data_IF_658608599730
#
_entry.id   IF_658608599730
#
_cell.length_a   1.000
_cell.length_b   1.000
_cell.length_c   1.000
_cell.angle_alpha   90.00
_cell.angle_beta   90.00
_cell.angle_gamma   90.00
#
_symmetry.space_group_name_H-M   'P 1'
#
loop_
_entity.id
_entity.type
_entity.pdbx_description
1 polymer ?
#
# COMPACT_ATOMS: atom_id res chain seq x y z
N UNK A 1 46.14 -31.67 -70.11
CA UNK A 1 46.18 -30.51 -69.10
C UNK A 1 45.22 -30.21 -67.52
N UNK A 2 45.54 -30.47 -66.51
CA UNK A 2 44.52 -30.57 -65.48
C UNK A 2 43.45 -29.17 -65.17
N UNK A 3 41.96 -29.25 -65.59
CA UNK A 3 41.20 -28.14 -65.12
C UNK A 3 41.08 -28.20 -64.03
N UNK A 4 41.64 -27.47 -62.87
CA UNK A 4 41.25 -27.69 -61.45
C UNK A 4 39.89 -27.06 -61.62
N UNK A 5 38.54 -27.50 -61.02
CA UNK A 5 37.57 -27.02 -60.66
C UNK A 5 37.34 -26.20 -58.98
N UNK A 6 37.41 -24.98 -58.73
CA UNK A 6 36.72 -24.49 -58.07
C UNK A 6 35.15 -24.64 -57.86
N UNK A 7 35.25 -25.77 -56.47
CA UNK A 7 33.94 -25.71 -55.72
C UNK A 7 33.64 -24.80 -54.68
N UNK A 8 33.00 -23.73 -55.01
CA UNK A 8 32.75 -22.58 -53.96
C UNK A 8 31.48 -23.34 -53.26
N UNK A 9 32.30 -23.31 -51.85
CA UNK A 9 31.17 -24.44 -50.50
C UNK A 9 30.36 -22.65 -50.10
N UNK A 10 29.09 -22.59 -50.90
CA UNK A 10 28.24 -21.55 -49.94
C UNK A 10 28.07 -22.18 -48.76
N UNK A 11 28.18 -22.00 -46.90
CA UNK A 11 27.59 -22.25 -46.29
C UNK A 11 26.54 -21.36 -46.16
N UNK A 12 25.02 -22.19 -45.94
CA UNK A 12 24.23 -21.61 -45.11
C UNK A 12 24.14 -21.37 -43.86
N UNK A 13 24.38 -19.45 -43.91
CA UNK A 13 24.66 -19.22 -41.94
C UNK A 13 22.94 -19.45 -41.78
N UNK A 14 22.56 -20.52 -41.02
CA UNK A 14 21.47 -20.35 -40.26
C UNK A 14 21.47 -19.42 -39.43
N UNK A 15 20.96 -18.02 -39.49
CA UNK A 15 20.45 -16.84 -38.25
C UNK A 15 19.34 -18.15 -37.09
N UNK A 16 20.05 -18.20 -36.62
CA UNK A 16 19.14 -18.34 -35.23
C UNK A 16 18.87 -17.19 -34.89
N UNK A 17 18.19 -16.28 -34.80
CA UNK A 17 17.49 -15.36 -34.74
C UNK A 17 16.82 -16.37 -33.02
N UNK A 18 17.60 -15.42 -31.79
CA UNK A 18 16.63 -15.65 -30.79
C UNK A 18 15.56 -15.14 -30.76
N UNK A 19 14.71 -15.94 -30.74
CA UNK A 19 13.02 -15.28 -31.02
C UNK A 19 13.15 -14.97 -29.15
N UNK A 20 12.76 -13.80 -28.54
CA UNK A 20 12.87 -13.37 -26.99
C UNK A 20 11.72 -14.91 -26.86
N UNK A 21 11.99 -15.83 -25.71
CA UNK A 21 10.92 -17.02 -25.62
C UNK A 21 10.04 -16.18 -24.62
N UNK A 22 9.29 -15.74 -24.63
CA UNK A 22 7.71 -15.79 -23.96
C UNK A 22 7.78 -16.98 -23.46
N UNK A 23 7.80 -16.60 -21.99
CA UNK A 23 7.39 -17.79 -20.97
C UNK A 23 6.41 -17.84 -20.50
N UNK A 24 6.04 -19.41 -21.05
CA UNK A 24 4.21 -19.14 -20.99
C UNK A 24 3.88 -19.55 -19.63
N UNK A 25 2.71 -18.52 -19.42
CA UNK A 25 2.20 -18.39 -17.91
C UNK A 25 2.04 -19.62 -17.04
N UNK A 26 2.28 -19.84 -15.59
CA UNK A 26 2.43 -21.45 -15.50
C UNK A 26 0.46 -21.81 -14.97
N UNK A 27 0.04 -22.81 -15.41
CA UNK A 27 -1.49 -23.40 -15.10
C UNK A 27 -0.74 -24.01 -13.77
N UNK A 28 -1.51 -23.70 -12.75
CA UNK A 28 -2.11 -24.31 -11.76
C UNK A 28 -3.26 -24.41 -11.47
N UNK A 29 -3.39 -25.46 -10.42
CA UNK A 29 -5.28 -25.94 -10.06
C UNK A 29 -5.48 -25.38 -8.56
N UNK A 30 -6.14 -24.16 -8.86
CA UNK A 30 -6.73 -23.35 -7.13
C UNK A 30 -8.15 -24.00 -6.41
N UNK A 31 -7.76 -25.06 -5.29
CA UNK A 31 -8.66 -25.54 -4.61
C UNK A 31 -9.61 -24.42 -3.65
N UNK A 32 -10.93 -23.99 -4.04
CA UNK A 32 -11.94 -23.31 -3.64
C UNK A 32 -12.41 -23.52 -2.26
N UNK A 33 -11.74 -22.69 -1.27
CA UNK A 33 -12.40 -23.45 -0.31
C UNK A 33 -13.51 -23.38 0.34
N UNK A 34 -14.53 -22.43 -0.58
CA UNK A 34 -16.02 -22.06 -0.30
C UNK A 34 -16.86 -23.74 -0.89
N UNK A 35 -16.24 -24.14 -2.01
CA UNK A 35 -17.09 -24.66 -2.79
C UNK A 35 -16.18 -26.18 -3.31
N UNK A 36 -15.40 -26.33 -2.60
CA UNK A 36 -14.99 -27.91 -3.23
C UNK A 36 -14.04 -28.09 -4.62
N UNK A 37 -14.32 -27.23 -5.61
CA UNK A 37 -14.42 -26.94 -6.53
C UNK A 37 -13.04 -26.67 -7.60
N UNK A 38 -12.25 -27.55 -8.24
CA UNK A 38 -10.75 -27.40 -8.77
C UNK A 38 -11.07 -26.60 -9.48
N UNK A 39 -10.80 -25.50 -9.74
CA UNK A 39 -10.88 -24.15 -10.31
C UNK A 39 -9.30 -23.85 -11.26
N UNK A 40 -8.80 -24.15 -12.59
CA UNK A 40 -7.63 -23.97 -13.28
C UNK A 40 -7.44 -22.26 -13.10
N UNK A 41 -6.62 -22.12 -12.19
CA UNK A 41 -5.70 -20.77 -12.22
C UNK A 41 -4.21 -20.96 -12.76
N UNK A 42 -3.73 -19.51 -13.58
CA UNK A 42 -2.91 -18.88 -14.04
C UNK A 42 -1.88 -18.41 -13.23
N UNK A 43 -0.63 -18.45 -13.19
CA UNK A 43 0.37 -17.26 -12.34
C UNK A 43 0.80 -16.95 -13.47
N UNK A 44 0.94 -15.24 -13.32
CA UNK A 44 1.77 -14.83 -14.61
C UNK A 44 3.36 -15.28 -14.03
N UNK A 45 4.07 -15.09 -15.23
CA UNK A 45 5.53 -15.07 -15.07
C UNK A 45 6.36 -13.76 -14.54
N UNK A 46 5.56 -12.56 -15.31
CA UNK A 46 5.66 -11.26 -15.02
C UNK A 46 5.15 -11.10 -13.57
N UNK A 47 6.48 -9.93 -12.79
CA UNK A 47 6.38 -9.92 -11.23
C UNK A 47 6.84 -8.27 -12.16
N UNK A 48 6.24 -7.28 -11.48
CA UNK A 48 6.47 -5.94 -11.94
C UNK A 48 8.04 -5.28 -11.19
N UNK A 49 7.78 -6.22 -9.52
CA UNK A 49 9.02 -5.69 -9.06
C UNK A 49 9.31 -6.94 -8.02
N UNK A 50 10.73 -6.79 -7.27
CA UNK A 50 10.63 -7.84 -6.06
C UNK A 50 9.94 -7.67 -4.88
N UNK A 51 9.28 -6.18 -4.91
CA UNK A 51 8.33 -5.50 -3.34
C UNK A 51 7.14 -6.43 -4.21
N UNK A 52 6.62 -6.72 -5.32
CA UNK A 52 5.03 -7.06 -5.37
C UNK A 52 4.85 -8.50 -5.77
N UNK A 53 3.98 -9.28 -5.27
CA UNK A 53 3.83 -10.60 -5.10
C UNK A 53 2.95 -10.71 -7.13
N UNK A 54 3.29 -11.79 -7.27
CA UNK A 54 2.68 -12.19 -8.43
C UNK A 54 0.87 -12.60 -8.20
N UNK A 55 -0.19 -12.02 -8.63
CA UNK A 55 -1.35 -12.09 -8.49
C UNK A 55 -1.94 -13.83 -9.17
N UNK A 56 -2.58 -14.06 -8.59
CA UNK A 56 -3.60 -15.80 -8.66
C UNK A 56 -4.76 -15.15 -9.82
N UNK A 57 -4.76 -15.66 -11.49
CA UNK A 57 -5.81 -15.45 -12.07
C UNK A 57 -6.78 -16.69 -12.03
N UNK A 58 -8.15 -16.81 -12.38
CA UNK A 58 -9.06 -15.15 -12.72
C UNK A 58 -9.02 -14.49 -11.25
N UNK A 59 -8.63 -13.42 -11.89
CA UNK A 59 -8.55 -12.30 -10.74
C UNK A 59 -9.97 -12.41 -10.09
N UNK A 60 -9.19 -12.80 -8.55
CA UNK A 60 -10.43 -12.85 -7.39
C UNK A 60 -10.55 -11.73 -6.80
N UNK A 61 -11.71 -10.84 -6.71
CA UNK A 61 -11.65 -9.46 -5.88
C UNK A 61 -12.02 -9.84 -4.45
N UNK A 62 -11.89 -8.62 -3.52
CA UNK A 62 -12.11 -9.05 -2.56
C UNK A 62 -13.50 -9.17 -2.01
N UNK A 63 -13.74 -9.79 -0.74
CA UNK A 63 -14.66 -9.82 -0.15
C UNK A 63 -15.51 -8.59 0.26
N UNK A 64 -14.44 -7.68 0.34
CA UNK A 64 -14.96 -6.24 1.11
C UNK A 64 -14.29 -5.49 0.08
N UNK A 65 -14.28 -5.89 -1.44
CA UNK A 65 -14.19 -4.75 -2.90
C UNK A 65 -14.71 -3.62 -2.37
N UNK A 66 -13.87 -2.28 -2.13
CA UNK A 66 -14.25 -0.76 -2.39
C UNK A 66 -14.17 -0.49 -0.90
N UNK A 67 -14.83 -1.08 0.22
CA UNK A 67 -14.79 -0.50 1.58
C UNK A 67 -13.76 0.48 1.79
N UNK A 68 -12.96 0.57 1.22
CA UNK A 68 -11.09 0.80 1.88
C UNK A 68 -11.24 2.54 1.18
N UNK A 69 -12.40 2.73 -0.04
CA UNK A 69 -12.60 3.98 -1.00
C UNK A 69 -13.55 4.87 0.22
N UNK A 70 -14.21 4.30 0.45
CA UNK A 70 -15.42 4.59 1.28
C UNK A 70 -14.99 4.96 3.02
N UNK A 71 -14.16 4.13 3.50
CA UNK A 71 -13.91 4.30 5.22
C UNK A 71 -12.20 4.85 5.31
N UNK A 72 -11.72 5.35 4.16
CA UNK A 72 -10.67 5.87 4.34
C UNK A 72 -10.90 7.52 3.43
N UNK A 73 -10.12 8.74 4.51
CA UNK A 73 -10.28 9.97 3.50
C UNK A 73 -9.26 10.43 2.85
N UNK A 74 -8.67 9.67 2.49
CA UNK A 74 -7.35 9.90 1.48
C UNK A 74 -6.46 8.95 0.63
N UNK A 75 -6.34 9.60 -0.42
CA UNK A 75 -6.11 8.68 -1.58
C UNK A 75 -4.46 8.57 -1.01
N UNK A 76 -3.52 8.85 -0.73
CA UNK A 76 -2.73 8.90 -0.34
C UNK A 76 -2.79 7.40 0.99
N UNK A 77 -3.34 7.60 1.92
CA UNK A 77 -3.57 6.68 3.12
C UNK A 77 -4.09 4.97 2.66
N UNK A 78 -4.96 5.48 1.57
CA UNK A 78 -5.36 4.20 1.19
C UNK A 78 -4.52 2.95 0.48
N UNK A 79 -3.76 4.05 -0.63
CA UNK A 79 -2.63 3.57 -1.50
C UNK A 79 -1.15 2.80 -0.45
N UNK A 80 -1.03 3.92 0.40
CA UNK A 80 -0.05 3.50 1.33
C UNK A 80 -0.05 2.00 2.62
N UNK A 81 -1.62 2.17 2.74
CA UNK A 81 -1.82 1.09 3.55
C UNK A 81 -2.17 -0.57 3.02
N UNK A 82 -2.12 -0.54 1.30
CA UNK A 82 -2.67 -1.73 0.88
C UNK A 82 -1.28 -1.90 0.63
N UNK A 83 -0.14 -1.05 0.13
CA UNK A 83 1.11 -1.31 -0.65
C UNK A 83 1.85 -1.42 0.98
N UNK A 84 1.86 -0.79 2.07
CA UNK A 84 2.79 -0.97 3.44
C UNK A 84 2.43 -1.96 3.88
N UNK A 85 0.89 -2.93 3.79
CA UNK A 85 0.83 -4.09 4.37
C UNK A 85 1.23 -4.94 3.66
N UNK A 86 1.62 -5.28 2.13
CA UNK A 86 2.17 -5.84 1.22
C UNK A 86 3.76 -6.16 1.53
N UNK A 87 4.43 -4.62 2.27
CA UNK A 87 5.69 -4.74 2.51
C UNK A 87 5.98 -5.61 3.45
N UNK A 88 4.74 -5.42 4.38
CA UNK A 88 5.34 -5.87 5.82
C UNK A 88 5.06 -7.47 6.22
N UNK A 89 4.05 -7.91 5.37
CA UNK A 89 3.77 -9.10 4.36
C UNK A 89 5.55 -10.19 4.18
N UNK A 90 5.98 -9.41 3.18
CA UNK A 90 6.86 -10.01 2.80
C UNK A 90 8.33 -10.05 4.26
N UNK A 91 8.08 -9.96 5.36
CA UNK A 91 8.86 -10.56 6.19
C UNK A 91 8.55 -11.75 6.68
N UNK A 92 7.70 -12.49 6.17
CA UNK A 92 7.06 -13.89 6.76
C UNK A 92 6.59 -14.55 5.70
N UNK A 93 6.17 -14.00 4.70
CA UNK A 93 5.64 -14.57 3.31
C UNK A 93 6.65 -14.10 2.15
N UNK A 94 7.93 -14.68 1.64
CA UNK A 94 8.67 -13.88 0.55
C UNK A 94 7.37 -14.27 -1.05
N UNK A 95 8.11 -13.27 -1.69
CA UNK A 95 7.63 -12.76 -2.85
C UNK A 95 7.71 -14.33 -4.07
N UNK A 96 9.48 -14.54 -3.64
CA UNK A 96 9.26 -15.99 -4.71
C UNK A 96 8.57 -17.24 -4.00
N UNK A 97 8.36 -17.37 -2.84
CA UNK A 97 7.36 -18.76 -2.26
C UNK A 97 5.90 -18.54 -2.31
N UNK A 98 5.20 -17.05 -2.52
CA UNK A 98 3.84 -17.04 -2.07
C UNK A 98 3.51 -16.34 -3.14
N UNK A 99 1.98 -16.57 -3.86
CA UNK A 99 1.15 -15.85 -4.46
C UNK A 99 -0.09 -15.08 -4.11
N UNK A 100 0.14 -13.73 -4.24
CA UNK A 100 -1.13 -13.04 -3.78
C UNK A 100 -2.40 -13.41 -4.08
N UNK A 101 -3.66 -13.25 -3.22
CA UNK A 101 -5.13 -12.93 -3.52
C UNK A 101 -5.36 -12.05 -2.79
N UNK A 102 -6.38 -11.16 -2.83
CA UNK A 102 -7.41 -10.04 -2.78
C UNK A 102 -7.88 -10.87 -1.42
N UNK A 103 -8.23 -10.55 -0.22
CA UNK A 103 -9.26 -10.55 0.98
C UNK A 103 -10.32 -11.89 1.12
N UNK A 104 -10.47 -12.94 0.97
CA UNK A 104 -11.25 -13.80 0.68
C UNK A 104 -12.58 -14.12 1.74
N UNK A 105 -11.76 -14.03 3.25
CA UNK A 105 -12.47 -14.60 4.28
C UNK A 105 -13.19 -13.24 5.20
N UNK A 106 -13.01 -12.44 4.97
CA UNK A 106 -13.25 -11.19 5.06
C UNK A 106 -14.28 -10.22 4.18
N UNK A 107 -15.80 -10.42 4.29
CA UNK A 107 -17.07 -9.89 3.34
C UNK A 107 -17.53 -8.36 3.76
N UNK A 108 -17.92 -7.37 2.77
CA UNK A 108 -18.36 -6.17 3.04
C UNK A 108 -19.10 -6.19 5.09
N UNK A 109 -20.20 -6.89 4.63
CA UNK A 109 -20.68 -7.25 6.22
C UNK A 109 -19.81 -7.37 7.34
N UNK A 110 -18.90 -8.31 7.31
CA UNK A 110 -18.25 -8.67 8.39
C UNK A 110 -17.38 -7.42 8.65
N UNK A 111 -16.65 -6.90 7.90
CA UNK A 111 -15.82 -5.39 7.96
C UNK A 111 -16.88 -4.68 8.09
N UNK A 112 -17.91 -4.26 7.62
CA UNK A 112 -19.08 -3.19 8.34
C UNK A 112 -19.32 -3.28 9.69
N UNK A 113 -19.32 -4.23 10.10
CA UNK A 113 -19.77 -4.83 11.85
C UNK A 113 -18.94 -4.44 12.63
N UNK A 114 -17.55 -5.12 12.13
CA UNK A 114 -16.25 -5.08 13.07
C UNK A 114 -16.10 -3.53 13.36
N UNK A 115 -15.95 -2.50 12.49
CA UNK A 115 -15.53 -0.91 12.09
C UNK A 115 -16.88 -0.46 13.13
N UNK A 116 -17.88 -0.99 12.86
CA UNK A 116 -19.05 0.15 14.27
C UNK A 116 -18.80 0.04 15.51
N UNK A 117 -18.86 1.02 16.01
CA UNK A 117 -19.43 0.74 17.84
C UNK A 117 -19.74 -0.28 18.32
N UNK A 118 -19.17 -0.48 19.67
CA UNK A 118 -20.19 -1.57 20.20
C UNK A 118 -21.00 -1.18 20.81
N UNK A 119 -22.18 -1.86 21.22
CA UNK A 119 -23.35 -1.00 21.25
C UNK A 119 -23.91 -1.57 22.54
N UNK A 120 -24.47 -0.61 23.34
CA UNK A 120 -25.38 -0.63 24.88
C UNK A 120 -26.29 -1.63 24.21
N UNK A 121 -26.76 -2.75 25.79
CA UNK A 121 -27.73 -2.95 25.73
C UNK A 121 -29.68 -2.38 25.13
N UNK A 122 -29.52 -1.31 25.29
CA UNK A 122 -30.63 -0.05 25.57
C UNK A 122 -31.02 -0.32 23.78
N UNK A 123 -29.21 0.25 23.04
CA UNK A 123 -29.24 0.28 21.13
C UNK A 123 -29.43 -0.78 20.88
N UNK A 124 -28.98 -1.95 21.46
CA UNK A 124 -29.49 -3.43 20.40
C UNK A 124 -30.70 -3.41 20.97
N UNK A 125 -31.65 -3.25 21.76
CA UNK A 125 -33.07 -3.55 21.70
C UNK A 125 -33.70 -2.58 20.81
N UNK A 126 -33.52 -0.93 20.72
CA UNK A 126 -33.93 -0.24 19.66
C UNK A 126 -34.17 -1.16 18.56
N UNK A 127 -32.65 -1.86 18.18
CA UNK A 127 -32.31 -2.06 16.72
C UNK A 127 -32.63 -3.34 16.27
N UNK A 128 -33.75 -4.13 17.60
CA UNK A 128 -34.01 -5.43 17.26
C UNK A 128 -32.68 -6.72 17.44
N UNK A 129 -31.49 -6.24 17.57
CA UNK A 129 -30.07 -6.81 17.62
C UNK A 129 -29.98 -7.74 19.00
N UNK A 130 -29.36 -8.99 18.85
CA UNK A 130 -29.15 -10.17 20.05
C UNK A 130 -27.73 -9.54 20.59
N UNK A 131 -27.16 -9.89 21.55
CA UNK A 131 -25.77 -9.85 22.18
C UNK A 131 -24.30 -10.25 20.91
N UNK A 132 -24.87 -11.28 20.49
CA UNK A 132 -24.03 -12.37 19.75
C UNK A 132 -23.89 -11.38 18.65
N UNK A 133 -24.90 -10.69 17.77
CA UNK A 133 -24.73 -9.80 16.81
C UNK A 133 -23.82 -8.37 17.40
N UNK A 134 -23.63 -8.10 18.42
CA UNK A 134 -22.81 -6.89 18.57
C UNK A 134 -21.15 -7.07 18.29
N UNK A 135 -21.15 -6.87 17.17
CA UNK A 135 -19.81 -7.54 17.20
C UNK A 135 -18.69 -6.02 16.37
N UNK A 136 -19.33 -5.06 17.25
CA UNK A 136 -18.42 -3.69 17.19
C UNK A 136 -16.89 -3.46 17.37
N UNK A 137 -15.97 -3.31 17.00
CA UNK A 137 -14.55 -2.95 18.05
C UNK A 137 -14.12 -1.92 18.22
N UNK A 138 -15.37 -0.72 18.00
CA UNK A 138 -15.31 0.69 18.28
C UNK A 138 -15.37 0.92 19.56
N UNK A 139 -15.49 1.54 20.58
CA UNK A 139 -15.82 2.10 21.68
C UNK A 139 -17.13 2.56 21.45
N UNK A 140 -18.07 1.75 22.53
CA UNK A 140 -19.32 2.62 22.85
C UNK A 140 -19.45 4.33 23.34
N UNK A 141 -20.63 4.64 22.58
CA UNK A 141 -21.38 6.02 22.80
C UNK A 141 -22.33 5.73 23.16
N UNK A 142 -23.32 6.18 24.40
CA UNK A 142 -24.34 6.23 24.62
C UNK A 142 -25.49 7.31 23.99
N UNK A 143 -24.62 8.21 23.71
CA UNK A 143 -25.52 9.67 23.02
C UNK A 143 -24.69 10.16 21.78
N UNK A 144 -25.05 9.78 21.18
CA UNK A 144 -24.29 10.44 19.59
C UNK A 144 -23.96 11.78 19.53
N UNK A 145 -24.80 12.50 20.79
CA UNK A 145 -24.91 13.96 20.15
C UNK A 145 -24.06 14.64 21.38
N UNK A 146 -23.52 13.83 22.09
CA UNK A 146 -22.85 14.25 23.60
C UNK A 146 -21.10 14.23 23.20
N UNK A 147 -20.65 15.30 23.53
CA UNK A 147 -19.14 15.95 22.19
C UNK A 147 -18.34 15.19 23.50
N UNK A 148 -18.74 15.54 24.82
CA UNK A 148 -17.63 14.44 25.86
C UNK A 148 -17.54 12.92 25.54
N UNK A 149 -18.68 12.72 25.35
CA UNK A 149 -18.81 11.04 24.78
C UNK A 149 -17.84 10.65 24.15
N UNK A 150 -18.07 11.43 23.13
CA UNK A 150 -17.05 11.12 21.52
C UNK A 150 -15.53 11.74 21.89
N UNK A 151 -15.25 12.03 22.49
CA UNK A 151 -14.29 12.96 22.74
C UNK A 151 -13.27 11.41 23.76
N UNK A 152 -13.88 11.21 24.56
CA UNK A 152 -13.34 9.97 25.42
C UNK A 152 -13.57 8.55 24.78
N UNK A 153 -14.52 8.62 23.83
CA UNK A 153 -14.76 7.26 22.92
C UNK A 153 -14.63 7.35 21.36
N UNK A 154 -13.62 7.51 21.08
CA UNK A 154 -12.75 8.30 19.46
C UNK A 154 -13.41 6.81 19.00
N UNK A 155 -13.66 6.41 17.41
CA UNK A 155 -13.71 5.40 16.60
C UNK A 155 -11.90 6.00 16.32
N UNK A 156 -11.48 4.36 16.84
CA UNK A 156 -9.86 4.24 17.18
C UNK A 156 -9.70 3.76 15.32
N UNK A 157 -10.63 2.27 14.90
CA UNK A 157 -10.25 1.91 14.02
C UNK A 157 -11.14 2.21 12.91
N UNK A 158 -10.36 2.69 11.75
CA UNK A 158 -11.51 3.44 10.05
C UNK A 158 -11.39 2.29 9.51
N UNK A 159 -10.56 1.34 9.12
CA UNK A 159 -10.37 0.15 8.31
C UNK A 159 -9.96 -0.90 8.53
N UNK A 160 -10.15 -2.15 8.15
CA UNK A 160 -9.37 -3.41 7.86
C UNK A 160 -9.29 -4.16 7.03
N UNK A 161 -8.08 -4.37 6.39
CA UNK A 161 -7.82 -4.96 4.90
C UNK A 161 -7.09 -6.12 5.13
N UNK A 162 -8.04 -7.85 4.47
CA UNK A 162 -6.80 -8.71 4.00
C UNK A 162 -6.49 -9.15 3.25
N UNK A 163 -5.16 -9.44 3.26
CA UNK A 163 -4.36 -10.01 2.21
C UNK A 163 -4.23 -11.63 2.53
N UNK A 164 -4.20 -12.25 1.18
CA UNK A 164 -4.11 -13.91 1.66
C UNK A 164 -3.48 -14.26 0.50
N UNK A 165 -2.51 -15.03 1.21
CA UNK A 165 -1.12 -15.67 0.42
C UNK A 165 -1.59 -16.83 0.56
N UNK A 166 -1.20 -17.45 -0.87
CA UNK A 166 -1.28 -18.82 -1.45
C UNK A 166 0.46 -19.81 -1.88
N UNK A 167 0.45 -20.68 -1.04
CA UNK A 167 1.70 -21.58 -1.73
C UNK A 167 1.32 -22.45 -2.37
N UNK A 168 2.05 -22.82 -3.69
CA UNK A 168 2.29 -23.78 -4.44
C UNK A 168 2.51 -25.29 -3.98
N UNK A 169 1.26 -26.09 -3.83
CA UNK A 169 1.57 -27.72 -3.35
C UNK A 169 1.81 -28.74 -4.33
N UNK A 170 1.78 -29.66 -3.96
CA UNK A 170 1.88 -31.18 -4.93
C UNK A 170 1.18 -31.11 -5.84
N UNK A 171 1.52 -31.46 -7.22
CA UNK A 171 0.74 -31.72 -8.72
C UNK A 171 0.00 -30.46 -9.04
N UNK A 172 1.22 -29.34 -9.09
CA UNK A 172 0.95 -27.92 -9.56
C UNK A 172 -0.67 -27.27 -8.68
N UNK A 173 -0.55 -27.46 -7.82
CA UNK A 173 -2.06 -27.24 -6.89
C UNK A 173 -1.61 -25.76 -5.84
N UNK A 174 -2.24 -24.55 -6.14
CA UNK A 174 -2.31 -23.71 -4.78
C UNK A 174 -3.12 -23.81 -3.84
N UNK A 175 -2.51 -23.85 -2.37
CA UNK A 175 -3.28 -23.49 -1.25
C UNK A 175 -3.34 -22.65 -0.44
N UNK A 176 -4.12 -22.08 -0.01
CA UNK A 176 -3.97 -20.99 1.56
C UNK A 176 -3.13 -21.24 2.01
N UNK A 177 -2.30 -20.46 2.53
CA UNK A 177 -0.73 -20.62 3.35
C UNK A 177 -0.64 -19.40 3.78
N UNK A 178 -1.22 -18.32 4.35
CA UNK A 178 -1.05 -17.21 4.67
C UNK A 178 -1.70 -16.43 4.69
N UNK A 179 -2.03 -15.28 5.92
CA UNK A 179 -3.00 -14.26 5.72
C UNK A 179 -2.17 -12.65 6.24
N UNK A 180 -2.28 -11.83 5.54
CA UNK A 180 -2.20 -10.25 6.55
C UNK A 180 -3.56 -9.87 6.83
N UNK A 181 -3.33 -9.05 8.19
CA UNK A 181 -4.88 -8.26 8.22
C UNK A 181 -4.14 -6.47 8.31
N UNK A 182 -4.36 -5.70 8.00
CA UNK A 182 -4.01 -4.52 7.89
C UNK A 182 -5.25 -3.32 9.34
N UNK A 183 -4.91 -3.07 10.13
CA UNK A 183 -6.01 -2.32 11.09
C UNK A 183 -5.39 -0.68 10.92
N UNK A 184 -6.21 0.17 9.84
CA UNK A 184 -6.19 1.72 9.87
C UNK A 184 -6.47 2.31 11.00
N UNK A 185 -5.92 2.70 11.95
CA UNK A 185 -6.31 3.67 12.89
C UNK A 185 -6.19 4.99 12.80
N UNK A 186 -7.42 5.65 13.68
CA UNK A 186 -7.44 7.30 13.51
C UNK A 186 -6.13 7.58 14.08
N UNK A 187 -5.50 8.67 13.66
CA UNK A 187 -4.67 9.96 14.63
C UNK A 187 -5.58 10.97 15.24
N UNK A 188 -6.47 11.41 14.07
CA UNK A 188 -7.38 12.22 13.96
C UNK A 188 -8.58 11.39 14.16
N UNK A 189 -9.51 11.79 15.03
CA UNK A 189 -10.60 11.62 15.25
C UNK A 189 -11.92 12.92 15.14
N UNK A 190 -12.63 12.69 13.56
CA UNK A 190 -13.78 13.80 13.63
C UNK A 190 -14.75 13.45 13.78
N UNK A 191 -15.78 13.97 14.63
CA UNK A 191 -17.13 13.97 14.48
C UNK A 191 -18.02 15.63 14.86
N UNK A 192 -19.36 15.03 14.52
CA UNK A 192 -20.10 16.19 14.46
C UNK A 192 -21.26 16.04 15.65
N UNK A 193 -21.56 17.02 16.21
CA UNK A 193 -22.83 16.89 17.53
C UNK A 193 -24.08 17.94 17.13
N UNK A 194 -25.15 17.90 17.59
CA UNK A 194 -26.13 18.89 17.69
C UNK A 194 -25.67 19.90 18.30
N UNK A 195 -26.18 21.13 18.32
CA UNK A 195 -26.22 22.37 18.77
C UNK A 195 -27.31 22.75 19.63
N UNK A 196 -27.27 23.30 20.34
CA UNK A 196 -28.51 23.98 21.29
C UNK A 196 -28.90 25.24 21.01
N UNK A 197 -29.82 24.77 20.08
CA UNK A 197 -30.33 26.07 18.53
C UNK A 197 -30.53 25.48 17.74
N UNK A 198 -30.15 24.64 17.44
CA UNK A 198 -30.21 24.30 16.15
C UNK A 198 -28.99 23.96 15.19
N UNK A 199 -28.88 23.10 13.69
CA UNK A 199 -27.23 22.83 13.23
C UNK A 199 -26.60 22.14 14.26
N UNK A 200 -25.59 21.50 13.29
CA UNK A 200 -24.31 20.96 13.51
C UNK A 200 -22.74 21.49 13.54
N UNK A 201 -22.11 20.82 14.82
CA UNK A 201 -20.96 21.47 15.05
C UNK A 201 -19.88 20.33 14.80
N UNK A 202 -19.08 20.13 13.77
CA UNK A 202 -18.12 19.49 13.09
C UNK A 202 -17.10 19.82 14.48
N UNK A 203 -16.50 18.54 15.34
CA UNK A 203 -15.19 18.64 16.08
C UNK A 203 -14.22 17.59 15.98
N UNK A 204 -13.05 17.52 16.61
CA UNK A 204 -11.82 16.99 16.27
C UNK A 204 -10.99 16.70 17.60
N UNK A 205 -10.57 15.17 17.85
CA UNK A 205 -9.74 14.98 19.08
C UNK A 205 -9.15 14.08 18.68
N UNK A 206 -7.38 14.63 18.68
CA UNK A 206 -6.07 13.82 18.64
C UNK A 206 -5.85 12.50 19.30
N UNK A 207 -6.07 11.51 18.37
CA UNK A 207 -5.70 10.22 19.63
C UNK A 207 -3.90 9.91 19.50
N UNK A 208 -3.57 10.27 20.79
CA UNK A 208 -1.86 9.34 21.03
C UNK A 208 -1.55 8.39 19.97
N UNK A 209 -0.05 8.29 19.76
CA UNK A 209 0.33 7.01 19.28
C UNK A 209 0.06 6.10 19.95
N UNK A 210 0.75 5.72 21.75
CA UNK A 210 0.89 5.07 22.53
C UNK A 210 -0.86 4.54 22.53
N UNK A 211 -2.02 5.61 22.35
CA UNK A 211 -3.51 4.92 22.68
C UNK A 211 -3.81 3.86 21.05
N UNK A 212 -3.06 4.72 19.93
CA UNK A 212 -3.62 3.76 18.97
C UNK A 212 -3.32 2.45 19.35
N UNK A 213 -1.46 1.90 19.11
CA UNK A 213 -0.97 0.75 19.76
C UNK A 213 -1.93 -0.07 20.79
N UNK A 214 -2.10 0.85 21.69
CA UNK A 214 -2.43 0.06 22.96
C UNK A 214 -4.07 -0.67 22.12
N UNK A 215 -4.94 0.24 21.36
CA UNK A 215 -6.24 -0.09 20.87
C UNK A 215 -6.27 -1.23 19.71
N UNK A 216 -5.30 -0.84 19.12
CA UNK A 216 -5.12 -1.64 17.94
C UNK A 216 -4.70 -3.20 17.85
N UNK A 217 -3.25 -3.27 19.24
CA UNK A 217 -3.31 -4.71 19.70
C UNK A 217 -4.28 -5.33 20.60
N UNK A 218 -5.10 -4.70 20.92
CA UNK A 218 -6.96 -5.14 21.79
C UNK A 218 -7.51 -5.49 20.42
N UNK A 219 -7.60 -4.61 19.14
CA UNK A 219 -8.64 -4.91 18.34
C UNK A 219 -7.78 -6.15 17.44
N UNK A 220 -6.81 -6.09 17.20
CA UNK A 220 -5.92 -7.09 16.42
C UNK A 220 -6.14 -8.68 17.66
N UNK A 221 -5.98 -8.40 18.34
CA UNK A 221 -6.41 -9.96 19.53
C UNK A 221 -7.69 -10.11 18.88
N UNK A 222 -8.53 -9.04 19.48
CA UNK A 222 -9.98 -10.14 18.81
C UNK A 222 -10.51 -10.03 17.34
N UNK A 223 -9.84 -9.55 16.89
CA UNK A 223 -10.21 -10.10 14.99
C UNK A 223 -8.73 -11.45 14.91
N UNK A 224 -7.86 -11.42 15.24
CA UNK A 224 -7.34 -12.85 14.71
C UNK A 224 -8.21 -14.24 15.71
N UNK A 225 -8.50 -13.88 17.03
CA UNK A 225 -9.74 -14.81 17.34
C UNK A 225 -10.57 -15.31 16.25
N UNK A 226 -11.55 -13.97 16.64
CA UNK A 226 -12.66 -14.43 15.18
C UNK A 226 -12.12 -14.81 13.97
N UNK A 227 -11.32 -14.96 12.98
CA UNK A 227 -10.73 -15.34 11.92
C UNK A 227 -10.32 -16.83 12.38
N UNK A 228 -9.71 -17.51 13.64
CA UNK A 228 -9.40 -18.25 13.71
C UNK A 228 -10.73 -19.33 13.73
N UNK A 229 -11.72 -18.61 13.80
CA UNK A 229 -13.32 -19.35 14.25
C UNK A 229 -13.52 -20.26 12.62
N UNK A 230 -13.02 -19.35 11.74
CA UNK A 230 -13.72 -19.91 10.22
C UNK A 230 -13.12 -20.60 9.88
N UNK A 231 -13.31 -21.83 9.47
CA UNK A 231 -13.13 -23.18 9.11
C UNK A 231 -11.74 -23.20 7.96
N UNK A 232 -12.36 -22.50 7.14
CA UNK A 232 -11.48 -22.00 6.04
C UNK A 232 -9.96 -21.49 6.36
N UNK A 233 -9.88 -20.66 7.03
CA UNK A 233 -8.57 -20.11 7.99
C UNK A 233 -7.71 -21.52 8.62
N UNK A 234 -8.62 -21.41 9.13
CA UNK A 234 -7.65 -22.82 9.80
C UNK A 234 -6.65 -22.64 10.72
N UNK A 235 -5.44 -22.93 10.91
CA UNK A 235 -4.06 -22.57 11.24
C UNK A 235 -2.91 -22.09 10.60
N UNK A 236 -3.15 -21.18 9.30
CA UNK A 236 -2.63 -20.74 8.49
C UNK A 236 -1.20 -19.37 9.53
N UNK A 237 -0.64 -19.09 9.32
CA UNK A 237 -0.12 -18.01 10.11
C UNK A 237 -0.52 -16.69 9.65
N UNK A 238 -0.74 -15.79 10.47
CA UNK A 238 -1.56 -14.57 9.94
C UNK A 238 -0.54 -13.24 10.64
N UNK A 239 -0.38 -12.46 9.72
CA UNK A 239 0.63 -11.51 10.17
C UNK A 239 -0.57 -10.22 10.25
N UNK A 240 -0.24 -9.24 11.42
CA UNK A 240 -1.38 -7.93 11.33
C UNK A 240 -0.41 -6.88 11.53
N UNK A 241 -1.01 -5.56 10.34
CA UNK A 241 -0.17 -4.26 10.91
C UNK A 241 -0.85 -3.12 11.04
N UNK A 242 -0.50 -2.70 12.32
CA UNK A 242 -1.16 -1.49 13.01
C UNK A 242 -0.78 -0.40 12.00
N UNK A 243 -1.74 0.42 11.56
CA UNK A 243 -1.43 1.74 10.63
C UNK A 243 -2.21 2.86 11.02
N UNK A 244 -0.87 4.02 11.35
CA UNK A 244 -1.62 5.35 11.75
C UNK A 244 -2.01 6.51 9.89
N UNK A 245 -3.60 6.39 10.46
CA UNK A 245 -3.53 7.67 9.57
C UNK A 245 -2.80 8.62 9.97
N UNK A 246 -3.02 9.64 8.46
CA UNK A 246 -3.09 10.92 8.95
C UNK A 246 -3.88 11.51 8.98
N UNK A 247 -4.29 13.37 9.40
CA UNK A 247 -4.93 14.32 9.63
C UNK A 247 -5.55 14.20 8.33
N UNK A 248 -6.76 14.05 7.68
CA UNK A 248 -7.73 14.04 6.35
C UNK A 248 -7.08 15.48 5.29
N UNK A 249 -6.10 16.71 5.94
CA UNK A 249 -5.72 17.67 5.37
C UNK A 249 -4.42 17.46 5.47
N UNK A 250 -3.84 16.17 5.22
CA UNK A 250 -2.39 15.72 4.91
C UNK A 250 -2.11 15.51 4.03
N UNK A 251 -1.16 16.10 3.03
CA UNK A 251 -0.52 15.90 1.53
C UNK A 251 0.66 14.92 1.78
N UNK A 252 0.66 13.91 2.68
CA UNK A 252 1.51 12.46 3.37
C UNK A 252 0.67 11.58 3.47
N UNK A 253 0.59 10.42 3.52
CA UNK A 253 0.02 9.10 3.84
C UNK A 253 0.27 9.21 5.42
N UNK A 254 -0.53 8.76 5.98
CA UNK A 254 0.58 7.66 7.63
C UNK A 254 1.05 7.01 6.89
N UNK A 255 1.31 6.11 8.08
CA UNK A 255 2.47 4.52 8.43
C UNK A 255 2.04 3.85 9.06
N UNK A 256 2.80 2.65 9.04
CA UNK A 256 2.80 1.51 9.64
C UNK A 256 3.47 1.70 11.35
N UNK A 257 3.05 1.43 12.47
CA UNK A 257 3.83 1.55 13.64
C UNK A 257 3.84 0.32 14.50
N UNK A 258 3.31 -0.91 13.71
CA UNK A 258 3.47 -1.74 14.86
C UNK A 258 3.35 -3.13 13.82
N UNK A 259 3.77 -4.59 13.95
CA UNK A 259 3.46 -5.32 13.41
C UNK A 259 3.29 -6.36 14.64
N UNK A 260 2.08 -7.92 14.25
CA UNK A 260 2.00 -8.27 15.15
C UNK A 260 1.92 -10.25 14.53
N UNK A 261 2.76 -11.13 14.78
CA UNK A 261 2.67 -12.15 13.77
C UNK A 261 2.21 -13.58 14.86
N UNK A 262 1.08 -13.59 14.30
CA UNK A 262 0.90 -15.47 15.06
C UNK A 262 0.72 -16.83 14.15
N UNK A 263 1.98 -17.39 13.98
CA UNK A 263 2.14 -18.61 13.80
C UNK A 263 0.90 -20.06 13.50
N UNK A 264 0.91 -19.80 15.00
CA UNK A 264 -0.30 -20.86 14.77
C UNK A 264 -1.23 -20.00 16.10
N UNK A 265 -2.20 -20.41 15.94
CA UNK A 265 -3.45 -20.07 17.19
C UNK A 265 -3.30 -18.60 17.43
N UNK A 266 -3.84 -18.00 18.19
CA UNK A 266 -4.31 -16.31 18.81
C UNK A 266 -2.91 -15.45 19.22
N UNK A 267 -2.18 -16.20 19.69
CA UNK A 267 -1.39 -15.11 20.02
C UNK A 267 0.28 -14.69 19.53
N UNK A 268 -0.40 -13.04 19.03
CA UNK A 268 0.69 -12.21 18.39
C UNK A 268 1.90 -11.56 19.22
N UNK A 269 3.04 -12.65 18.47
CA UNK A 269 4.04 -11.53 18.75
C UNK A 269 4.69 -10.15 18.13
N UNK A 270 4.63 -8.96 18.93
CA UNK A 270 4.60 -7.84 18.28
C UNK A 270 5.86 -6.93 18.23
N UNK A 271 6.41 -6.94 17.24
CA UNK A 271 7.23 -6.06 16.87
C UNK A 271 6.67 -4.42 16.08
N UNK A 272 8.16 -3.53 16.38
CA UNK A 272 7.80 -1.88 16.51
C UNK A 272 8.36 -1.49 14.68
N UNK A 273 7.18 -0.52 14.15
CA UNK A 273 7.66 -0.52 12.87
C UNK A 273 7.93 0.94 13.00
N UNK A 274 9.17 1.29 12.16
CA UNK A 274 9.94 2.83 12.33
C UNK A 274 10.16 3.08 10.86
N UNK A 275 8.27 3.58 10.41
CA UNK A 275 8.41 3.75 9.09
C UNK A 275 7.64 5.77 9.53
N UNK A 276 8.13 6.26 8.43
CA UNK A 276 7.72 7.91 7.99
C UNK A 276 7.46 8.82 7.08
N UNK A 277 6.30 9.02 6.50
CA UNK A 277 6.39 10.36 5.43
C UNK A 277 6.90 12.11 5.92
N UNK A 278 7.69 12.18 5.18
CA UNK A 278 7.98 13.25 5.63
C UNK A 278 7.78 14.43 4.19
N UNK A 279 7.04 15.64 4.42
CA UNK A 279 7.02 16.28 3.25
C UNK A 279 8.41 17.39 2.78
N UNK A 280 8.84 17.49 1.65
CA UNK A 280 9.95 18.44 0.94
C UNK A 280 9.28 19.38 0.13
N UNK A 281 9.37 20.70 0.38
CA UNK A 281 10.23 21.32 1.77
C UNK A 281 9.64 21.07 2.83
N UNK A 282 10.08 21.28 4.21
CA UNK A 282 9.41 21.14 5.71
C UNK A 282 9.77 21.35 6.41
N UNK A 283 8.97 22.15 7.51
CA UNK A 283 9.65 22.38 8.93
C UNK A 283 10.16 21.24 9.35
N UNK A 284 9.88 19.85 9.47
CA UNK A 284 9.80 18.78 9.59
C UNK A 284 11.26 17.91 8.69
N UNK A 285 11.33 18.12 7.61
CA UNK A 285 12.36 18.04 6.57
C UNK A 285 13.81 18.52 7.14
N UNK A 286 13.50 19.69 8.26
CA UNK A 286 14.88 20.21 8.47
C UNK A 286 15.18 19.60 9.59
N UNK A 287 14.77 18.50 10.06
CA UNK A 287 15.61 17.75 10.92
C UNK A 287 16.19 16.59 10.54
N UNK A 288 16.23 16.42 8.68
CA UNK A 288 17.33 15.70 8.18
C UNK A 288 17.90 16.62 7.14
N UNK A 289 19.35 17.23 7.91
CA UNK A 289 19.79 18.33 7.46
C UNK A 289 20.65 18.02 5.77
N UNK A 290 21.21 16.48 5.73
CA UNK A 290 21.65 15.84 4.81
C UNK A 290 20.74 16.01 3.59
N UNK A 291 19.94 15.45 3.64
CA UNK A 291 18.62 14.79 2.78
C UNK A 291 17.72 16.17 2.64
N UNK A 292 17.39 17.71 3.23
CA UNK A 292 16.75 18.62 3.04
C UNK A 292 18.09 19.55 2.25
N UNK A 293 19.35 19.71 2.59
CA UNK A 293 20.34 20.53 1.62
C UNK A 293 20.45 19.77 0.04
N UNK A 294 20.36 18.47 0.48
CA UNK A 294 20.00 17.90 -1.28
C UNK A 294 18.77 18.23 -2.39
N UNK A 295 17.94 17.90 -1.80
CA UNK A 295 16.65 18.74 -2.48
C UNK A 295 16.71 20.17 -2.39
N UNK A 296 16.90 20.89 -1.72
CA UNK A 296 17.04 22.60 -1.62
C UNK A 296 18.08 22.78 -2.92
N UNK A 297 19.21 22.16 -2.60
CA UNK A 297 20.09 22.13 -4.23
C UNK A 297 19.43 21.79 -5.53
N UNK A 298 18.54 20.43 -5.35
CA UNK A 298 17.94 20.37 -6.81
C UNK A 298 17.09 21.51 -6.83
N UNK A 299 16.29 21.62 -5.93
CA UNK A 299 15.43 23.27 -6.52
C UNK A 299 15.76 24.19 -7.06
N UNK A 300 17.14 24.55 -6.71
CA UNK A 300 17.66 25.98 -6.68
C UNK A 300 18.32 26.03 -7.89
N UNK A 301 18.70 24.85 -8.60
CA UNK A 301 19.16 24.26 -9.92
C UNK A 301 17.90 24.11 -10.50
N UNK A 302 16.62 23.80 -10.65
CA UNK A 302 15.46 23.69 -11.26
C UNK A 302 15.39 25.04 -11.44
N UNK A 303 15.21 25.69 -10.73
CA UNK A 303 14.48 27.11 -10.69
C UNK A 303 15.67 27.91 -11.39
N UNK A 304 16.74 27.69 -11.55
CA UNK A 304 17.77 28.80 -12.18
C UNK A 304 17.71 28.84 -13.90
N UNK A 305 16.98 27.04 -14.05
CA UNK A 305 17.13 26.88 -15.79
C UNK A 305 15.53 27.38 -16.49
N UNK A 306 14.67 27.27 -15.44
CA UNK A 306 13.27 27.42 -15.68
C UNK A 306 12.29 28.05 -14.35
N UNK A 307 12.28 29.10 -14.13
CA UNK A 307 11.93 30.00 -13.17
C UNK A 307 10.07 29.85 -13.35
N UNK A 308 9.68 29.45 -14.59
CA UNK A 308 8.32 29.23 -14.62
C UNK A 308 7.00 28.25 -14.08
N UNK A 309 8.01 27.31 -13.15
CA UNK A 309 7.09 26.22 -12.34
C UNK A 309 6.07 27.04 -11.25
N UNK A 310 5.49 25.86 -10.87
CA UNK A 310 4.32 26.28 -10.03
C UNK A 310 4.49 25.37 -8.46
N UNK A 311 5.58 24.82 -8.30
CA UNK A 311 6.32 24.61 -7.43
C UNK A 311 6.70 22.85 -7.50
N UNK A 312 8.01 22.75 -6.97
CA UNK A 312 8.53 21.31 -6.62
C UNK A 312 7.97 20.91 -5.46
N UNK A 313 7.43 19.48 -4.98
CA UNK A 313 7.12 18.84 -3.22
C UNK A 313 7.43 17.58 -3.96
N UNK A 314 8.33 17.89 -2.86
CA UNK A 314 8.89 16.04 -2.19
C UNK A 314 8.51 15.05 -1.67
N UNK A 315 7.85 14.26 -2.01
CA UNK A 315 7.57 12.90 -0.67
C UNK A 315 8.32 12.27 -0.27
N UNK A 316 9.25 12.11 0.93
CA UNK A 316 9.91 11.26 1.50
C UNK A 316 9.55 10.31 2.22
N UNK A 317 9.60 9.15 1.92
CA UNK A 317 9.26 7.66 2.96
C UNK A 317 10.87 7.83 3.47
N UNK A 318 10.81 7.48 5.08
CA UNK A 318 12.05 7.00 5.72
C UNK A 318 11.55 5.67 6.36
N UNK A 319 12.52 4.81 6.25
CA UNK A 319 12.93 3.25 7.31
C UNK A 319 13.68 3.61 7.91
N UNK A 320 13.48 3.55 9.29
CA UNK A 320 14.43 3.64 10.34
C UNK A 320 15.46 4.00 10.24
N UNK A 321 14.74 5.81 10.40
CA UNK A 321 15.51 6.90 9.98
C UNK A 321 15.95 6.97 8.60
N UNK A 322 16.13 6.59 7.74
CA UNK A 322 16.88 6.18 6.27
C UNK A 322 15.67 6.76 5.39
N UNK A 323 16.17 7.97 4.51
CA UNK A 323 15.63 7.51 3.27
C UNK A 323 15.45 6.88 2.40
N UNK A 324 14.26 6.01 1.88
CA UNK A 324 14.19 4.86 1.18
C UNK A 324 13.58 5.40 -0.57
N UNK A 325 12.93 6.24 -0.12
CA UNK A 325 12.07 6.67 -1.40
C UNK A 325 11.65 8.13 -1.47
N UNK A 326 11.79 8.69 -2.49
CA UNK A 326 11.53 10.03 -2.34
C UNK A 326 10.82 10.47 -3.88
N UNK A 327 9.48 10.77 -3.77
CA UNK A 327 8.57 11.17 -4.74
C UNK A 327 8.48 12.48 -4.91
N UNK A 328 8.62 13.08 -6.09
CA UNK A 328 8.98 14.62 -6.43
C UNK A 328 7.91 15.04 -7.41
N UNK A 329 6.58 15.89 -7.17
CA UNK A 329 5.88 16.07 -8.42
C UNK A 329 6.81 18.17 -9.07
N UNK A 330 6.72 17.53 -9.94
CA UNK A 330 6.74 19.68 -10.29
C UNK A 330 5.69 19.30 -11.33
N UNK A 331 5.02 20.46 -11.34
CA UNK A 331 3.78 20.89 -11.85
C UNK A 331 4.51 22.55 -12.70
N UNK A 332 4.50 22.04 -14.45
CA UNK A 332 4.82 24.00 -14.80
C UNK A 332 4.01 23.85 -16.27
N UNK A 333 3.90 24.97 -16.53
CA UNK A 333 3.14 24.70 -18.27
C UNK A 333 4.36 24.30 -18.83
N UNK A 334 4.27 23.98 -19.88
CA UNK A 334 5.20 23.93 -21.33
C UNK A 334 4.17 24.37 -22.55
N UNK A 335 4.62 24.87 -23.57
CA UNK A 335 4.59 25.55 -24.63
C UNK A 335 4.74 24.17 -25.85
N UNK A 336 5.71 23.55 -25.48
CA UNK A 336 5.94 22.19 -27.12
C UNK A 336 6.48 20.89 -25.80
N UNK A 337 6.56 19.94 -27.02
CA UNK A 337 7.24 18.85 -26.75
C UNK A 337 8.58 19.09 -26.50
N UNK A 338 9.56 19.24 -27.09
CA UNK A 338 10.81 19.79 -26.94
C UNK A 338 10.98 20.20 -25.74
N UNK A 339 10.23 21.21 -25.75
CA UNK A 339 10.58 21.62 -24.19
C UNK A 339 10.75 20.54 -22.70
N UNK A 340 9.65 20.21 -22.97
CA UNK A 340 9.48 18.73 -22.22
C UNK A 340 10.09 17.85 -21.79
N UNK A 341 11.04 17.57 -23.19
CA UNK A 341 12.24 16.72 -23.64
C UNK A 341 13.55 17.58 -22.57
N UNK A 342 13.73 18.57 -23.31
CA UNK A 342 14.74 19.13 -22.99
C UNK A 342 14.87 19.17 -21.30
N UNK A 343 13.40 19.73 -20.37
CA UNK A 343 13.58 19.70 -19.00
C UNK A 343 13.66 18.04 -18.57
N UNK A 344 13.05 17.50 -18.89
CA UNK A 344 13.41 16.11 -18.75
C UNK A 344 15.13 15.31 -18.22
N UNK A 345 15.31 15.72 -19.55
CA UNK A 345 16.83 15.61 -19.56
C UNK A 345 17.59 16.37 -18.41
N UNK A 346 17.81 17.73 -18.38
CA UNK A 346 18.37 18.27 -17.38
C UNK A 346 18.24 17.85 -16.16
N UNK A 347 16.67 17.79 -15.64
CA UNK A 347 16.37 16.54 -14.53
C UNK A 347 16.81 15.85 -13.82
N UNK A 348 16.85 14.61 -15.19
CA UNK A 348 17.54 13.17 -15.00
C UNK A 348 19.29 13.26 -15.14
N UNK A 349 19.58 14.45 -15.35
CA UNK A 349 20.98 15.19 -15.41
C UNK A 349 21.23 15.28 -13.56
N UNK A 350 20.47 16.14 -13.39
CA UNK A 350 20.76 16.29 -11.87
C UNK A 350 20.51 15.42 -10.56
N UNK A 351 19.38 14.31 -11.22
CA UNK A 351 18.66 13.39 -10.35
C UNK A 351 20.26 12.51 -10.02
N UNK A 352 21.34 12.38 -11.32
CA UNK A 352 22.62 11.59 -11.30
C UNK A 352 23.49 11.99 -10.13
N UNK A 353 23.32 13.26 -9.30
CA UNK A 353 24.23 13.52 -8.14
C UNK A 353 23.06 13.30 -6.73
N UNK A 354 21.89 12.43 -7.29
CA UNK A 354 21.56 11.96 -5.16
C UNK A 354 22.07 10.63 -5.43
N UNK A 355 22.27 10.97 -3.98
CA UNK A 355 22.60 8.90 -3.23
C UNK A 355 22.03 8.28 -3.74
N UNK A 356 23.04 7.31 -4.57
CA UNK A 356 23.11 5.49 -5.00
C UNK A 356 21.76 4.96 -4.27
N UNK A 357 21.31 4.94 -2.69
CA UNK A 357 20.95 4.01 -1.96
C UNK A 357 19.45 4.96 -2.22
N UNK A 358 18.98 6.05 -2.68
CA UNK A 358 17.13 6.18 -2.63
C UNK A 358 17.10 5.68 -3.77
N UNK A 359 15.53 5.65 -4.13
CA UNK A 359 14.94 5.51 -5.23
C UNK A 359 14.21 6.68 -5.03
N UNK A 360 14.11 7.35 -6.47
CA UNK A 360 13.45 8.86 -6.60
C UNK A 360 12.50 8.72 -7.86
N UNK A 361 11.55 9.00 -7.65
CA UNK A 361 10.63 9.50 -8.65
C UNK A 361 10.39 10.28 -8.98
N UNK A 362 10.30 11.16 -10.13
CA UNK A 362 9.84 12.70 -10.60
C UNK A 362 8.70 12.54 -12.03
N UNK A 363 7.68 12.95 -11.05
CA UNK A 363 6.57 13.00 -12.11
C UNK A 363 6.36 14.50 -12.52
N UNK A 364 6.51 14.98 -13.80
CA UNK A 364 6.36 15.83 -14.70
C UNK A 364 4.56 16.38 -14.93
N UNK A 365 4.55 17.25 -14.81
CA UNK A 365 2.92 17.31 -14.77
C UNK A 365 2.42 18.89 -15.73
N UNK A 366 1.77 18.43 -16.71
CA UNK A 366 1.43 20.15 -16.91
C UNK A 366 -0.26 20.00 -16.79
N UNK A 367 -0.87 21.11 -17.08
CA UNK A 367 -2.65 21.39 -16.67
C UNK A 367 -3.27 20.09 -17.87
N UNK A 368 -2.36 19.73 -18.68
CA UNK A 368 -3.32 18.44 -19.77
C UNK A 368 -2.90 16.79 -18.96
N UNK A 369 -1.59 17.09 -18.37
CA UNK A 369 -1.63 15.89 -17.69
C UNK A 369 -0.04 15.32 -17.25
N UNK A 370 0.11 14.34 -17.15
CA UNK A 370 1.63 14.09 -17.24
C UNK A 370 2.45 14.15 -18.38
N UNK A 371 3.72 14.59 -17.75
CA UNK A 371 4.49 14.76 -19.35
C UNK A 371 5.39 13.79 -19.64
N UNK A 372 6.15 13.73 -18.44
CA UNK A 372 7.10 12.67 -18.32
C UNK A 372 7.67 12.17 -16.86
N UNK A 373 7.91 11.11 -16.68
CA UNK A 373 8.12 10.09 -15.96
C UNK A 373 9.92 10.33 -16.00
N UNK A 374 10.53 10.48 -14.57
CA UNK A 374 11.89 9.88 -13.90
C UNK A 374 12.32 9.11 -13.33
N UNK A 375 12.52 8.13 -12.93
CA UNK A 375 13.33 7.58 -12.18
C UNK A 375 14.91 7.06 -12.37
N UNK A 376 15.15 7.24 -10.87
CA UNK A 376 16.16 6.72 -10.39
C UNK A 376 16.55 5.97 -9.38
N UNK A 377 16.98 4.24 -9.58
CA UNK A 377 16.86 3.92 -8.38
C UNK A 377 18.08 2.92 -7.76
N UNK A 378 18.60 2.32 -6.90
CA UNK A 378 19.33 1.44 -6.66
C UNK A 378 19.90 0.47 -7.65
N UNK A 379 21.05 0.54 -8.27
CA UNK A 379 21.61 -0.50 -9.09
C UNK A 379 21.55 0.13 -10.70
N UNK A 380 21.12 1.67 -10.92
CA UNK A 380 20.62 1.88 -12.30
C UNK A 380 22.06 2.99 -11.88
N UNK A 381 23.22 3.30 -13.57
CA UNK A 381 24.09 3.88 -13.94
C UNK A 381 23.74 4.64 -14.39
N UNK A 382 22.59 5.30 -15.19
CA UNK A 382 21.93 5.96 -15.36
C UNK A 382 20.28 6.17 -14.75
N UNK A 383 19.54 7.17 -15.16
CA UNK A 383 18.08 7.53 -14.62
C UNK A 383 17.28 7.50 -16.13
N UNK A 384 16.22 6.46 -15.45
CA UNK A 384 15.38 6.16 -16.72
C UNK A 384 14.48 7.08 -17.17
N UNK A 385 14.12 7.56 -18.06
CA UNK A 385 13.32 8.65 -18.57
C UNK A 385 12.21 8.03 -20.02
N UNK A 386 10.86 8.72 -19.61
CA UNK A 386 9.79 8.18 -20.06
C UNK A 386 9.02 9.42 -20.23
N UNK A 387 8.70 9.89 -21.54
CA UNK A 387 8.08 10.78 -22.17
C UNK A 387 6.82 10.59 -22.86
N UNK A 388 5.56 10.99 -22.71
CA UNK A 388 4.17 10.73 -22.80
C UNK A 388 3.54 10.94 -24.01
#
# INVERSE_FOLDING_TARGET
MKRRLFILCLLPFFLAGCFPQVDNPEEVIQENNKTQEAEKSIVPNYQISDSYYRTALPFTPSGSRGTIVYNLSSRYDSDEFEEGLLRLAQKVFPTDEYIFQEGQYLDEETVTRWLSRKMTAAQLKEKGMSEEQNLGLNPVVADENNAEEQEKNPIYLSHILEHNFLKKSEKNKVKPAGLSIGLAMNSVYYYTVEEKGGGTKESKVKISEKKIMEKGREMAQEIVKRLRQKKEVGDVPILVGIYKLEDRTSVVPGHFIAYGYAEKGTSLKWETVNEKYVLFPSSEAKKYSADYKQFQTFQDQVSEYFPNYNGIVGRAFYVDDGLKQLKIDISMQFYGKTEVIGFAQYIAGLLSYFPKQWSVEVNLKSQDGMEALILWEPDMDEPFVHIY
#
